data_IF_389940604488
#
_entry.id   IF_389940604488
#
_cell.length_a   1.000
_cell.length_b   1.000
_cell.length_c   1.000
_cell.angle_alpha   90.00
_cell.angle_beta   90.00
_cell.angle_gamma   90.00
#
_symmetry.space_group_name_H-M   'P 1'
#
loop_
_entity.id
_entity.type
_entity.pdbx_description
1 polymer ?
#
# COMPACT_ATOMS: atom_id res chain seq x y z
N UNK A 1 -2.11 -6.75 24.58
CA UNK A 1 -1.75 -6.65 23.35
C UNK A 1 -3.15 -7.07 22.66
N UNK A 2 -3.94 -5.86 22.07
CA UNK A 2 -5.26 -5.67 21.68
C UNK A 2 -5.44 -6.80 20.76
N UNK A 3 -6.27 -7.23 20.74
CA UNK A 3 -6.66 -7.87 19.76
C UNK A 3 -6.79 -7.83 18.40
N UNK A 4 -6.50 -8.43 17.15
CA UNK A 4 -6.12 -8.14 15.85
C UNK A 4 -7.67 -7.98 15.35
N UNK A 5 -7.74 -6.93 15.05
CA UNK A 5 -8.94 -6.20 14.16
C UNK A 5 -8.72 -7.27 12.60
N UNK A 6 -10.80 -7.98 12.87
CA UNK A 6 -11.39 -8.49 11.72
C UNK A 6 -10.45 -7.82 10.19
N UNK A 7 -11.04 -8.60 9.19
CA UNK A 7 -10.60 -7.98 8.20
C UNK A 7 -11.32 -7.08 7.59
N UNK A 8 -12.44 -6.98 7.80
CA UNK A 8 -13.64 -6.06 7.56
C UNK A 8 -13.00 -4.70 7.74
N UNK A 9 -12.91 -4.71 9.16
CA UNK A 9 -12.76 -3.39 10.12
C UNK A 9 -11.52 -2.83 9.87
N UNK A 10 -10.42 -3.70 9.14
CA UNK A 10 -9.60 -3.48 8.01
C UNK A 10 -10.03 -2.59 7.17
N UNK A 11 -10.42 -3.23 6.12
CA UNK A 11 -10.90 -3.02 5.27
C UNK A 11 -11.63 -1.61 4.98
N UNK A 12 -12.24 -1.34 5.92
CA UNK A 12 -13.24 -0.21 5.95
C UNK A 12 -12.27 1.44 6.38
N UNK A 13 -11.77 0.48 7.26
CA UNK A 13 -10.52 1.63 8.03
C UNK A 13 -9.86 2.49 7.06
N UNK A 14 -9.11 1.67 6.29
CA UNK A 14 -8.70 1.97 5.01
C UNK A 14 -8.96 2.59 3.86
N UNK A 15 -10.12 2.16 3.82
CA UNK A 15 -11.13 2.99 2.43
C UNK A 15 -11.43 4.52 3.00
N UNK A 16 -11.55 4.53 4.52
CA UNK A 16 -12.23 5.88 5.04
C UNK A 16 -11.03 6.74 5.01
N UNK A 17 -9.77 6.30 5.52
CA UNK A 17 -9.21 6.89 5.54
C UNK A 17 -8.39 7.54 3.94
N UNK A 18 -8.15 6.79 3.45
CA UNK A 18 -7.90 7.31 2.02
C UNK A 18 -8.81 8.14 0.92
N UNK A 19 -9.84 7.63 1.83
CA UNK A 19 -10.62 8.99 0.91
C UNK A 19 -10.46 10.05 1.23
N UNK A 20 -9.53 10.58 2.39
CA UNK A 20 -9.64 11.94 2.88
C UNK A 20 -8.70 12.62 1.80
N UNK A 21 -8.63 13.96 1.76
CA UNK A 21 -7.41 14.89 0.98
C UNK A 21 -6.22 14.59 1.15
N UNK A 22 -5.49 14.52 2.67
CA UNK A 22 -4.47 13.92 3.05
C UNK A 22 -4.25 12.48 2.78
N UNK A 23 -5.50 11.80 3.12
CA UNK A 23 -5.01 10.18 2.72
C UNK A 23 -4.88 10.41 1.19
N UNK A 24 -5.39 10.56 0.30
CA UNK A 24 -5.09 10.99 -1.14
C UNK A 24 -3.68 11.34 -1.66
N UNK A 25 -3.10 12.63 -0.81
CA UNK A 25 -1.67 12.61 -0.78
C UNK A 25 -0.84 11.63 -0.28
N UNK A 26 -0.62 11.08 0.99
CA UNK A 26 -0.10 10.01 1.53
C UNK A 26 0.31 8.63 0.31
N UNK A 27 -1.41 8.37 -0.49
CA UNK A 27 -1.08 6.97 -1.28
C UNK A 27 0.00 7.57 -2.53
N UNK A 28 -0.53 8.78 -2.96
CA UNK A 28 0.41 8.84 -4.49
C UNK A 28 2.35 8.84 -3.87
N UNK A 29 2.20 9.59 -2.67
CA UNK A 29 3.54 9.60 -2.20
C UNK A 29 3.97 8.24 -2.06
N UNK A 30 3.47 7.12 -1.80
CA UNK A 30 3.10 5.85 -1.48
C UNK A 30 3.65 5.21 -2.72
N UNK A 31 2.78 5.54 -3.85
CA UNK A 31 3.23 5.21 -4.72
C UNK A 31 4.38 5.39 -5.66
N UNK A 32 4.71 6.74 -5.25
CA UNK A 32 6.34 7.05 -6.18
C UNK A 32 6.97 6.62 -5.29
N UNK A 33 7.11 6.30 -4.29
CA UNK A 33 8.47 6.02 -3.63
C UNK A 33 8.22 4.27 -3.77
N UNK A 34 6.94 2.92 -4.49
CA UNK A 34 7.17 2.19 -4.66
C UNK A 34 7.02 2.04 -6.21
N UNK A 35 6.91 2.40 -7.11
CA UNK A 35 6.85 2.15 -8.31
C UNK A 35 8.46 2.83 -8.97
N UNK A 36 8.79 3.64 -8.30
CA UNK A 36 10.38 4.23 -9.12
C UNK A 36 11.36 3.17 -9.83
N UNK A 37 11.42 3.58 -10.72
CA UNK A 37 12.24 3.13 -11.98
C UNK A 37 13.82 2.55 -11.07
N UNK A 38 14.06 1.38 -11.22
CA UNK A 38 15.10 0.69 -10.73
C UNK A 38 16.21 0.32 -11.82
N UNK A 39 17.34 1.51 -11.64
CA UNK A 39 18.79 1.31 -12.93
C UNK A 39 19.39 -0.24 -13.12
N UNK A 40 19.39 -0.41 -14.50
CA UNK A 40 19.69 -1.39 -15.03
C UNK A 40 20.79 -2.26 -14.08
N UNK A 41 21.94 -1.96 -13.37
CA UNK A 41 23.02 -2.75 -12.67
C UNK A 41 22.25 -2.25 -11.69
N UNK A 42 21.28 -2.58 -11.01
CA UNK A 42 21.07 -2.51 -9.46
C UNK A 42 21.43 -4.16 -9.20
N UNK A 43 22.00 -4.57 -8.03
CA UNK A 43 22.19 -5.87 -7.27
C UNK A 43 20.43 -6.13 -7.02
N UNK A 44 20.56 -7.92 -7.06
CA UNK A 44 19.74 -8.46 -6.78
C UNK A 44 19.09 -8.17 -5.42
N UNK A 45 19.45 -7.30 -4.29
CA UNK A 45 19.21 -7.48 -3.36
C UNK A 45 18.26 -6.52 -3.47
N UNK A 46 18.48 -5.21 -4.04
CA UNK A 46 17.65 -4.20 -4.51
C UNK A 46 16.60 -4.18 -5.41
N UNK A 47 17.23 -5.24 -6.29
CA UNK A 47 15.98 -5.81 -6.85
C UNK A 47 14.52 -6.21 -6.38
N UNK A 48 15.07 -7.10 -4.98
CA UNK A 48 13.97 -8.26 -4.17
C UNK A 48 13.47 -7.04 -3.46
N UNK A 49 14.29 -5.83 -2.64
CA UNK A 49 13.66 -5.14 -1.42
C UNK A 49 12.71 -4.17 -2.30
N UNK A 50 12.77 -3.68 -3.90
CA UNK A 50 12.17 -3.23 -4.95
C UNK A 50 10.54 -3.86 -4.72
N UNK A 51 10.87 -5.37 -5.05
CA UNK A 51 9.82 -6.19 -5.34
C UNK A 51 8.42 -6.20 -4.06
N UNK A 52 9.13 -6.61 -2.97
CA UNK A 52 8.99 -6.79 -1.28
C UNK A 52 7.72 -4.93 -1.47
N UNK A 53 8.56 -3.86 -1.96
CA UNK A 53 7.86 -2.52 -1.48
C UNK A 53 6.60 -2.64 -2.63
N UNK A 54 6.36 -2.91 -3.57
CA UNK A 54 5.59 -3.07 -4.88
C UNK A 54 4.37 -4.21 -3.93
N UNK A 55 4.96 -5.51 -3.43
CA UNK A 55 3.88 -6.35 -3.28
C UNK A 55 3.06 -5.57 -1.75
N UNK A 56 3.79 -4.72 -0.98
CA UNK A 56 2.88 -4.31 0.26
C UNK A 56 2.21 -3.33 -0.71
N UNK A 57 2.82 -2.26 -1.68
CA UNK A 57 1.76 -1.25 -1.99
C UNK A 57 0.64 -1.25 -2.70
N UNK A 58 0.56 -2.90 -3.57
CA UNK A 58 -0.63 -3.48 -3.72
C UNK A 58 -1.33 -3.99 -2.99
N UNK A 59 -1.15 -4.50 -1.45
CA UNK A 59 -1.70 -4.79 -0.46
C UNK A 59 -2.60 -3.83 -0.12
N UNK A 60 -1.99 -2.71 -0.07
CA UNK A 60 -2.93 -1.67 0.60
C UNK A 60 -3.66 -1.11 -0.37
N UNK A 61 -3.37 -0.95 -1.90
CA UNK A 61 -4.99 -0.52 -2.81
C UNK A 61 -5.53 -1.72 -2.84
N UNK A 62 -5.51 -2.85 -2.77
CA UNK A 62 -6.25 -4.17 -2.61
C UNK A 62 -7.42 -3.73 -1.55
N UNK A 63 -6.88 -3.80 -0.73
CA UNK A 63 -7.35 -3.50 0.92
C UNK A 63 -8.51 -1.98 0.72
N UNK A 64 -8.13 -0.97 0.55
CA UNK A 64 -8.65 0.04 0.02
C UNK A 64 -9.90 -0.31 -1.10
N UNK A 65 -9.73 -0.91 -1.84
CA UNK A 65 -10.74 -1.44 -3.20
C UNK A 65 -11.75 -2.23 -2.22
N UNK A 66 -11.34 -3.15 -1.61
CA UNK A 66 -12.13 -4.34 -0.49
C UNK A 66 -13.19 -3.27 0.31
N UNK A 67 -12.34 -2.63 0.84
CA UNK A 67 -13.01 -1.91 1.42
C UNK A 67 -14.13 -0.86 0.89
N UNK A 68 -13.84 -0.26 -0.03
CA UNK A 68 -15.18 0.98 -0.93
C UNK A 68 -16.24 0.01 -1.21
N UNK A 69 -16.19 -1.47 -1.42
CA UNK A 69 -17.36 -2.17 -2.10
C UNK A 69 -17.95 -3.19 -1.28
N UNK A 70 -17.23 -3.60 0.44
CA UNK A 70 -17.95 -4.14 1.25
C UNK A 70 -19.26 -3.55 2.05
#
# INVERSE_FOLDING_TARGET
MSPRPDQRTVDSAFARLFATADGRVVLAELERLTLRTILADASDQTLRAQEGKRALFNHITTTIERGKHG
#
